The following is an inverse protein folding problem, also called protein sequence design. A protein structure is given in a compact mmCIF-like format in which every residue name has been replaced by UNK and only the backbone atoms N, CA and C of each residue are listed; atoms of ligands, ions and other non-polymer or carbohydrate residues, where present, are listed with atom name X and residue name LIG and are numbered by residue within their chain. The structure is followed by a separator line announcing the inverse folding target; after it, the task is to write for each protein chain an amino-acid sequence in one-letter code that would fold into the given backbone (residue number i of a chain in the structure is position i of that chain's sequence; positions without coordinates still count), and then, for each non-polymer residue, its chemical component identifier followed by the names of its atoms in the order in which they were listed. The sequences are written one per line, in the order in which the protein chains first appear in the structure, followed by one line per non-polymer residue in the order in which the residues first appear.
data_IF_057615463178
#
_entry.id   IF_057615463178
#
_cell.length_a   1.000
_cell.length_b   1.000
_cell.length_c   1.000
_cell.angle_alpha   90.00
_cell.angle_beta   90.00
_cell.angle_gamma   90.00
#
_symmetry.space_group_name_H-M   'P 1'
#
loop_
_entity.id
_entity.type
_entity.pdbx_description
1 polymer ?
#
# COMPACT_ATOMS: atom_id res chain seq x y z
N UNK A 1 20.27 -14.35 44.91
CA UNK A 1 19.32 -13.47 43.77
C UNK A 1 18.76 -14.33 42.39
N UNK A 2 18.28 -14.51 41.85
CA UNK A 2 17.49 -14.92 41.05
C UNK A 2 18.38 -14.74 39.70
N UNK A 3 19.04 -15.43 38.54
CA UNK A 3 20.00 -15.09 37.56
C UNK A 3 19.00 -15.52 36.34
N UNK A 4 18.69 -14.14 35.41
CA UNK A 4 18.27 -14.27 34.18
C UNK A 4 18.67 -14.08 32.84
N UNK A 5 18.48 -14.71 32.14
CA UNK A 5 19.31 -14.58 30.91
C UNK A 5 18.59 -14.46 29.67
N UNK A 6 18.61 -12.95 28.81
CA UNK A 6 17.87 -12.98 28.03
C UNK A 6 18.51 -13.53 26.63
N UNK A 7 17.54 -14.62 25.83
CA UNK A 7 17.42 -15.17 24.79
C UNK A 7 17.63 -14.44 23.52
N UNK A 8 18.22 -13.52 23.03
CA UNK A 8 18.21 -13.23 21.89
C UNK A 8 17.10 -13.95 20.93
N UNK A 9 16.55 -13.04 19.95
CA UNK A 9 15.81 -13.34 19.37
C UNK A 9 16.91 -13.73 17.89
N UNK A 10 16.60 -14.69 17.22
CA UNK A 10 16.98 -15.33 16.01
C UNK A 10 16.73 -15.04 14.44
N UNK A 11 15.89 -14.46 14.76
CA UNK A 11 15.22 -13.72 13.51
C UNK A 11 15.59 -12.58 12.39
N UNK A 12 15.81 -12.65 11.14
CA UNK A 12 16.59 -11.40 10.93
C UNK A 12 15.46 -10.73 10.45
N UNK A 13 15.89 -9.21 10.72
CA UNK A 13 14.67 -7.95 11.09
C UNK A 13 14.54 -7.82 9.08
N UNK A 14 12.72 -7.62 8.94
CA UNK A 14 12.46 -7.31 7.63
C UNK A 14 12.82 -5.99 7.50
N UNK A 15 13.80 -5.80 6.43
CA UNK A 15 13.79 -4.23 5.98
C UNK A 15 12.52 -4.20 4.60
N UNK A 16 12.15 -2.60 5.25
CA UNK A 16 11.88 -2.32 3.97
C UNK A 16 11.88 -1.93 2.84
N UNK A 17 10.99 -2.22 1.31
CA UNK A 17 11.71 -1.60 0.62
C UNK A 17 10.80 -0.16 0.22
N UNK A 18 11.71 0.74 0.40
CA UNK A 18 11.22 2.06 -0.13
C UNK A 18 10.60 2.58 -1.54
N UNK A 19 11.09 1.36 -2.36
CA UNK A 19 10.52 1.89 -3.46
C UNK A 19 9.31 1.22 -4.27
N UNK A 20 8.22 0.02 -3.58
CA UNK A 20 7.54 -0.11 -3.75
C UNK A 20 5.80 0.55 -3.48
N UNK A 21 6.14 1.61 -2.67
CA UNK A 21 4.80 2.36 -2.13
C UNK A 21 5.24 3.40 -3.65
N UNK A 22 6.00 3.46 -4.53
CA UNK A 22 5.83 4.44 -5.38
C UNK A 22 5.13 3.99 -7.17
N UNK A 23 4.59 2.94 -6.56
CA UNK A 23 3.90 2.10 -8.07
C UNK A 23 2.62 2.81 -7.30
N UNK A 24 1.92 3.12 -6.06
CA UNK A 24 0.95 3.61 -5.99
C UNK A 24 0.88 5.68 -6.27
N UNK A 25 1.64 6.09 -6.95
CA UNK A 25 1.83 7.11 -7.65
C UNK A 25 0.83 7.45 -8.71
N UNK A 26 0.48 6.53 -9.49
CA UNK A 26 -0.77 6.48 -10.33
C UNK A 26 -1.75 6.67 -9.84
N UNK A 27 -2.58 6.34 -8.92
CA UNK A 27 -3.53 6.42 -7.85
C UNK A 27 -3.77 7.55 -7.15
N UNK A 28 -2.64 8.06 -6.90
CA UNK A 28 -2.54 9.53 -6.10
C UNK A 28 -3.11 10.19 -6.71
N UNK A 29 -2.32 10.48 -7.93
CA UNK A 29 -2.76 11.33 -9.31
C UNK A 29 -4.10 11.37 -9.63
N UNK A 30 -4.44 10.15 -9.77
CA UNK A 30 -5.88 10.20 -10.51
C UNK A 30 -7.16 10.43 -9.16
N UNK A 31 -6.93 10.13 -8.16
CA UNK A 31 -7.44 10.35 -6.86
C UNK A 31 -7.03 11.72 -6.25
N UNK A 32 -6.45 12.60 -6.92
CA UNK A 32 -6.10 13.97 -6.48
C UNK A 32 -7.14 14.83 -7.43
N UNK A 33 -7.50 13.91 -8.24
CA UNK A 33 -8.57 14.85 -9.27
C UNK A 33 -9.83 14.99 -8.62
N UNK A 34 -10.84 14.46 -8.26
CA UNK A 34 -12.15 14.14 -7.70
C UNK A 34 -11.74 14.85 -6.14
N UNK A 35 -10.99 15.06 -5.53
CA UNK A 35 -10.78 15.54 -4.08
C UNK A 35 -10.37 17.24 -4.75
N UNK A 36 -9.86 17.71 -5.29
CA UNK A 36 -9.33 19.15 -5.41
C UNK A 36 -10.73 19.23 -6.35
N UNK A 37 -11.43 19.10 -7.04
CA UNK A 37 -12.75 19.55 -7.66
C UNK A 37 -13.87 19.51 -7.20
N UNK A 38 -13.40 18.57 -5.76
CA UNK A 38 -14.76 18.58 -4.71
C UNK A 38 -14.60 19.92 -3.60
N UNK A 39 -13.13 20.09 -2.92
CA UNK A 39 -12.93 21.02 -2.04
C UNK A 39 -12.90 22.62 -2.51
N UNK A 40 -12.42 22.41 -3.79
CA UNK A 40 -11.75 23.75 -4.48
C UNK A 40 -11.90 24.16 -6.26
N UNK A 41 -13.24 23.82 -6.53
CA UNK A 41 -13.89 23.46 -7.67
C UNK A 41 -13.93 24.47 -8.40
N UNK A 42 -12.91 26.36 -8.12
CA UNK A 42 -12.72 27.26 -8.84
C UNK A 42 -11.07 27.69 -8.69
N UNK A 43 -10.22 26.54 -8.50
CA UNK A 43 -8.99 26.86 -8.35
C UNK A 43 -8.29 26.28 -9.37
N UNK A 44 -7.49 27.96 -9.92
CA UNK A 44 -6.57 27.88 -11.01
C UNK A 44 -5.38 26.83 -11.39
N UNK A 45 -4.74 26.58 -12.13
CA UNK A 45 -3.75 25.66 -12.43
C UNK A 45 -3.03 25.77 -11.72
N UNK A 46 -2.45 26.68 -11.38
CA UNK A 46 -0.99 26.77 -9.80
C UNK A 46 -1.37 26.25 -8.77
N UNK A 47 -2.52 26.80 -8.29
CA UNK A 47 -3.12 25.99 -7.11
C UNK A 47 -3.59 24.24 -6.92
N UNK A 48 -4.36 24.18 -8.36
CA UNK A 48 -4.09 22.89 -8.64
C UNK A 48 -2.98 21.95 -8.24
N UNK A 49 -2.05 22.62 -9.27
CA UNK A 49 -1.07 21.63 -9.29
C UNK A 49 -0.31 21.41 -7.93
N UNK A 50 -0.49 22.49 -6.65
CA UNK A 50 0.00 22.77 -5.56
C UNK A 50 -0.62 21.53 -5.02
N UNK A 51 -1.83 21.26 -5.26
CA UNK A 51 -2.70 20.52 -4.23
C UNK A 51 -2.52 18.91 -4.68
N UNK A 52 -2.54 18.58 -6.12
CA UNK A 52 -2.47 17.53 -6.37
C UNK A 52 -0.50 16.76 -6.08
N UNK A 53 0.50 17.59 -6.22
CA UNK A 53 1.93 17.36 -5.70
C UNK A 53 1.91 16.97 -3.86
N UNK A 54 1.28 18.17 -3.60
CA UNK A 54 0.29 17.82 -1.71
C UNK A 54 0.34 16.30 -1.85
N UNK A 55 -0.69 16.32 -2.37
CA UNK A 55 -1.79 14.65 -2.17
C UNK A 55 -0.73 13.31 -2.48
N UNK A 56 -0.40 13.85 -3.58
CA UNK A 56 0.64 13.10 -3.89
C UNK A 56 1.67 12.36 -2.80
N UNK A 57 2.30 13.34 -2.20
CA UNK A 57 3.08 13.37 -1.57
C UNK A 57 2.77 12.45 0.49
N UNK A 58 1.60 12.71 0.47
CA UNK A 58 0.60 12.40 1.28
C UNK A 58 0.34 10.45 1.80
N UNK A 59 0.05 10.36 -0.15
CA UNK A 59 -0.34 9.21 -0.21
C UNK A 59 0.26 8.16 -0.12
N UNK A 60 1.07 8.37 -0.98
CA UNK A 60 2.72 7.61 -0.72
C UNK A 60 3.47 7.61 1.33
N UNK A 61 3.31 8.48 1.40
CA UNK A 61 3.87 8.62 3.26
C UNK A 61 2.67 7.76 3.69
N UNK A 62 1.10 7.67 3.53
CA UNK A 62 0.83 6.95 4.32
C UNK A 62 0.81 4.88 3.95
N UNK A 63 1.05 5.36 2.40
CA UNK A 63 1.17 3.33 1.89
C UNK A 63 2.77 3.21 2.62
N UNK A 64 3.31 4.11 3.36
CA UNK A 64 4.26 3.37 4.00
C UNK A 64 4.36 3.28 5.56
N UNK A 65 2.96 3.74 5.81
CA UNK A 65 2.84 3.53 7.63
C UNK A 65 1.90 1.97 8.14
N UNK A 66 2.30 1.26 8.95
CA UNK A 66 1.91 0.12 9.40
C UNK A 66 0.08 0.43 9.36
N UNK A 67 -0.72 -0.15 8.94
CA UNK A 67 -2.05 -0.39 8.92
C UNK A 67 -2.98 0.77 8.25
N UNK A 68 -2.36 1.94 8.14
CA UNK A 68 -2.93 3.14 7.32
C UNK A 68 -2.87 2.80 5.97
N UNK A 69 -2.08 2.53 5.56
CA UNK A 69 -1.29 1.89 4.18
C UNK A 69 -2.35 0.89 3.03
N UNK A 70 -3.49 0.33 4.30
CA UNK A 70 -4.42 -0.55 3.38
C UNK A 70 -5.73 0.26 3.07
N UNK A 71 -5.52 2.24 3.47
CA UNK A 71 -6.48 3.15 2.12
C UNK A 71 -5.92 3.72 0.94
N UNK A 72 -4.74 3.88 0.84
CA UNK A 72 -3.97 4.11 -0.33
C UNK A 72 -3.99 2.43 -0.99
N UNK A 73 -3.78 1.43 -0.29
CA UNK A 73 -4.11 -0.15 -1.15
C UNK A 73 -5.22 -0.12 -1.73
N UNK A 74 -6.37 0.01 -1.38
CA UNK A 74 -7.80 -0.34 -1.28
C UNK A 74 -7.98 0.91 -2.29
N UNK A 75 -7.67 2.55 -2.58
CA UNK A 75 -7.96 2.97 -3.91
C UNK A 75 -7.01 2.48 -4.77
N UNK A 76 -5.74 1.87 -4.68
CA UNK A 76 -4.70 1.83 -5.36
C UNK A 76 -5.49 0.72 -6.49
N UNK A 77 -5.87 -0.96 -5.93
CA UNK A 77 -6.61 -1.45 -6.05
C UNK A 77 -7.61 -0.94 -7.31
N UNK A 78 -8.61 -0.10 -6.95
CA UNK A 78 -9.99 0.59 -7.57
C UNK A 78 -9.20 1.17 -8.60
N UNK A 79 -8.18 2.02 -8.59
CA UNK A 79 -7.84 2.76 -10.25
C UNK A 79 -7.57 1.81 -10.85
N UNK A 80 -6.30 1.12 -10.80
CA UNK A 80 -5.91 -0.13 -11.34
C UNK A 80 -6.46 -0.67 -12.68
N UNK A 81 -7.69 -1.28 -11.13
CA UNK A 81 -8.42 -2.21 -12.12
C UNK A 81 -9.12 -1.48 -13.02
N UNK A 82 -9.90 0.08 -12.90
CA UNK A 82 -10.64 0.57 -14.11
C UNK A 82 -9.17 0.79 -14.83
N UNK A 83 -8.14 1.34 -14.79
CA UNK A 83 -7.46 1.52 -16.15
C UNK A 83 -7.07 -0.08 -16.67
N UNK A 84 -6.72 -1.63 -15.94
CA UNK A 84 -6.73 -2.46 -16.95
C UNK A 84 -8.17 -2.68 -17.62
N UNK A 85 -9.48 -2.44 -17.08
CA UNK A 85 -10.33 -2.83 -17.84
C UNK A 85 -10.46 -2.46 -19.15
N UNK A 86 -10.47 -0.93 -19.08
CA UNK A 86 -10.48 0.02 -20.07
C UNK A 86 -10.26 -0.76 -21.28
N UNK A 87 -8.98 -0.93 -21.77
CA UNK A 87 -8.80 -1.77 -22.95
C UNK A 87 -9.34 -3.00 -23.18
N UNK A 88 -9.51 -3.88 -21.89
CA UNK A 88 -10.35 -5.04 -21.94
C UNK A 88 -11.67 -4.87 -22.24
N UNK A 89 -12.84 -3.92 -22.27
CA UNK A 89 -13.89 -3.66 -22.80
C UNK A 89 -13.93 -3.79 -24.01
N UNK A 90 -13.13 -3.12 -25.47
CA UNK A 90 -13.07 -3.74 -26.65
C UNK A 90 -12.93 -4.93 -27.33
N UNK A 91 -13.26 -6.20 -26.29
CA UNK A 91 -12.75 -7.22 -26.86
C UNK A 91 -14.21 -7.66 -27.09
N UNK A 92 -14.81 -8.43 -28.16
CA UNK A 92 -16.21 -8.44 -28.46
C UNK A 92 -16.11 -9.77 -27.84
N UNK A 93 -15.66 -10.48 -27.55
CA UNK A 93 -15.65 -12.29 -26.84
C UNK A 93 -16.13 -11.71 -25.46
N UNK A 94 -16.88 -11.86 -24.99
CA UNK A 94 -17.43 -12.11 -23.62
C UNK A 94 -16.88 -12.83 -22.69
N UNK A 95 -16.62 -14.33 -22.87
CA UNK A 95 -16.15 -15.17 -22.14
C UNK A 95 -14.43 -14.81 -22.11
N UNK A 96 -13.78 -14.62 -22.83
CA UNK A 96 -12.51 -13.75 -22.89
C UNK A 96 -12.49 -12.75 -21.75
N UNK A 97 -13.64 -11.72 -22.24
CA UNK A 97 -13.77 -10.46 -21.44
C UNK A 97 -13.10 -10.85 -20.24
N UNK A 98 -13.80 -11.16 -19.69
CA UNK A 98 -14.51 -11.48 -17.93
C UNK A 98 -13.78 -12.52 -17.84
N UNK A 99 -13.09 -13.37 -18.06
CA UNK A 99 -11.79 -14.01 -17.82
C UNK A 99 -10.05 -13.39 -17.38
N UNK A 100 -9.97 -12.39 -18.48
CA UNK A 100 -9.16 -11.51 -18.57
C UNK A 100 -8.89 -10.39 -17.55
N UNK A 101 -10.49 -9.98 -17.07
CA UNK A 101 -10.95 -9.09 -15.85
C UNK A 101 -10.65 -9.40 -14.84
N UNK A 102 -11.26 -10.98 -14.50
CA UNK A 102 -10.79 -11.45 -13.37
C UNK A 102 -9.35 -12.03 -12.92
N UNK A 103 -9.04 -11.86 -14.34
CA UNK A 103 -6.94 -12.70 -13.96
C UNK A 103 -6.34 -10.87 -13.61
N UNK A 104 -6.83 -9.73 -14.11
CA UNK A 104 -6.53 -8.29 -14.07
C UNK A 104 -6.31 -7.88 -12.70
N UNK A 105 -8.00 -8.06 -11.93
CA UNK A 105 -8.41 -7.64 -10.49
C UNK A 105 -7.44 -8.30 -9.86
N UNK A 106 -7.32 -9.91 -9.70
CA UNK A 106 -6.44 -10.54 -8.84
C UNK A 106 -4.51 -10.11 -9.20
N UNK A 107 -4.20 -9.76 -10.13
CA UNK A 107 -2.73 -9.45 -10.19
C UNK A 107 -2.86 -7.89 -9.36
N UNK A 108 -3.77 -7.45 -9.74
CA UNK A 108 -3.99 -6.13 -8.67
C UNK A 108 -3.74 -5.89 -7.31
N UNK A 109 -5.05 -6.35 -6.90
CA UNK A 109 -4.75 -7.68 -5.28
C UNK A 109 -3.65 -7.90 -4.80
N UNK A 110 -2.83 -8.48 -5.86
CA UNK A 110 -1.14 -9.16 -5.24
C UNK A 110 -0.36 -8.06 -5.07
N UNK A 111 -0.04 -7.00 -5.81
CA UNK A 111 0.57 -6.38 -6.09
C UNK A 111 0.75 -5.15 -5.29
N UNK A 112 -0.87 -4.59 -4.87
CA UNK A 112 -1.37 -3.76 -3.37
C UNK A 112 -0.71 -4.25 -2.45
N UNK A 113 -1.37 -5.59 -2.25
CA UNK A 113 -1.31 -6.67 -1.00
C UNK A 113 0.24 -7.03 -0.79
N UNK A 114 1.38 -6.92 -1.60
CA UNK A 114 2.65 -6.53 -1.27
C UNK A 114 2.84 -5.64 -0.77
N UNK A 115 2.21 -4.38 -1.45
CA UNK A 115 2.51 -2.91 -0.83
C UNK A 115 2.24 -3.14 0.91
N UNK A 116 1.10 -3.30 0.81
CA UNK A 116 0.83 -3.23 2.80
C UNK A 116 1.22 -4.05 3.46
N UNK A 117 1.99 -5.32 2.61
CA UNK A 117 2.44 -6.16 4.07
C UNK A 117 3.72 -5.80 4.09
N UNK A 118 4.48 -4.76 3.20
CA UNK A 118 5.67 -3.99 2.81
C UNK A 118 5.65 -3.08 4.41
N UNK A 119 4.39 -2.41 4.41
CA UNK A 119 4.29 -1.58 5.39
C UNK A 119 4.11 -2.01 6.71
N UNK A 120 3.83 -2.97 6.87
CA UNK A 120 3.01 -3.55 7.79
C UNK A 120 3.64 -4.81 8.71
N UNK A 121 4.35 -5.66 8.00
CA UNK A 121 5.57 -7.03 8.46
C UNK A 121 6.51 -6.41 9.58
N UNK A 122 7.17 -5.13 9.34
CA UNK A 122 8.25 -4.89 10.46
C UNK A 122 7.36 -4.50 11.71
N UNK A 123 6.64 -3.74 11.52
CA UNK A 123 5.61 -3.32 12.73
C UNK A 123 4.74 -5.04 13.23
N UNK A 124 4.51 -5.48 12.48
CA UNK A 124 3.95 -6.90 13.30
C UNK A 124 5.18 -7.21 13.92
N UNK A 125 5.70 -7.69 13.45
CA UNK A 125 7.45 -8.34 13.72
C UNK A 125 7.90 -7.69 14.97
N UNK A 126 8.04 -6.50 15.23
CA UNK A 126 7.98 -5.64 16.22
C UNK A 126 7.01 -6.13 17.55
N UNK A 127 6.00 -6.42 17.47
CA UNK A 127 5.19 -6.68 18.11
C UNK A 127 4.79 -8.41 18.73
N UNK A 128 5.27 -9.05 17.53
CA UNK A 128 5.10 -10.62 17.95
C UNK A 128 6.66 -11.20 18.31
N UNK A 129 7.67 -10.61 17.99
CA UNK A 129 8.99 -11.06 17.95
C UNK A 129 9.72 -10.27 19.54
N UNK A 130 9.17 -11.05 20.94
CA UNK A 130 9.89 -10.36 21.84
C UNK A 130 11.18 -11.35 22.56
N UNK A 131 12.13 -11.09 22.92
CA UNK A 131 13.24 -11.62 23.76
C UNK A 131 12.68 -12.63 24.76
N UNK A 132 12.47 -13.90 24.67
CA UNK A 132 12.64 -14.76 25.63
C UNK A 132 13.46 -14.55 27.06
N UNK A 133 13.15 -13.84 28.34
CA UNK A 133 13.56 -13.96 29.53
C UNK A 133 13.38 -15.41 30.41
N UNK A 134 14.53 -16.44 30.40
CA UNK A 134 14.55 -17.12 30.96
C UNK A 134 15.22 -16.68 32.03
N UNK A 135 14.54 -17.63 33.41
CA UNK A 135 15.54 -17.80 34.87
C UNK A 135 16.62 -18.44 34.53
N UNK A 136 17.48 -18.81 35.44
CA UNK A 136 18.63 -19.54 35.21
C UNK A 136 18.29 -20.13 36.90
N UNK A 137 17.93 -21.52 36.99
CA UNK A 137 17.96 -21.97 38.37
C UNK A 137 19.49 -22.71 38.40
N UNK A 138 20.30 -22.19 39.57
CA UNK A 138 21.49 -22.52 39.55
C UNK A 138 20.92 -24.12 40.48
#
# INVERSE_FOLDING_TARGET
MAKYVIVPDKHEKYEKNYVFPFINIVPAVVWSIPIHQKLFPEAGFWIVALYTIAFIGLYLYFSMKPIVAAVPCIAGVVIYTLTAWIPLNHIENNVVRIILKIITLGIVIIVEFAIWTNATLPWLQEKTYKPTIRKVDE
#
